data_IF_270397512300
#
_entry.id   IF_270397512300
#
_cell.length_a   1.000
_cell.length_b   1.000
_cell.length_c   1.000
_cell.angle_alpha   90.00
_cell.angle_beta   90.00
_cell.angle_gamma   90.00
#
_symmetry.space_group_name_H-M   'P 1'
#
loop_
_entity.id
_entity.type
_entity.pdbx_description
1 polymer ?
#
# COMPACT_ATOMS: atom_id res chain seq x y z
N UNK A 1 -87.40 7.17 24.13
CA UNK A 1 -87.37 5.52 24.63
C UNK A 1 -86.05 4.93 23.70
N UNK A 2 -84.62 4.56 24.76
CA UNK A 2 -84.17 3.43 24.88
C UNK A 2 -84.34 1.89 23.88
N UNK A 3 -82.93 1.96 23.18
CA UNK A 3 -82.73 0.50 23.72
C UNK A 3 -83.00 -0.32 22.19
N UNK A 4 -82.20 -1.68 21.34
CA UNK A 4 -80.76 -1.98 22.23
C UNK A 4 -80.57 -2.32 20.19
N UNK A 5 -78.96 -3.09 20.02
CA UNK A 5 -78.57 -3.79 20.57
C UNK A 5 -76.82 -3.51 19.79
N UNK A 6 -76.11 -3.77 20.90
CA UNK A 6 -74.85 -4.17 20.93
C UNK A 6 -74.62 -5.73 20.79
N UNK A 7 -73.38 -5.92 20.10
CA UNK A 7 -72.53 -6.83 19.87
C UNK A 7 -71.39 -7.32 18.66
N UNK A 8 -70.81 -6.68 18.92
CA UNK A 8 -69.29 -6.92 18.56
C UNK A 8 -68.85 -7.79 17.99
N UNK A 9 -67.79 -7.82 17.15
CA UNK A 9 -67.41 -8.51 15.74
C UNK A 9 -66.29 -8.94 16.93
N UNK A 10 -66.35 -10.27 16.92
CA UNK A 10 -64.96 -10.95 17.51
C UNK A 10 -64.04 -11.05 16.46
N UNK A 11 -62.44 -9.97 16.33
CA UNK A 11 -61.67 -10.68 15.68
C UNK A 11 -60.66 -11.55 16.73
N UNK A 12 -60.42 -12.54 16.52
CA UNK A 12 -59.68 -13.09 17.63
C UNK A 12 -58.27 -13.89 16.24
N UNK A 13 -57.77 -13.27 15.94
CA UNK A 13 -56.50 -14.03 14.96
C UNK A 13 -55.44 -14.35 16.29
N UNK A 14 -55.08 -15.48 17.16
CA UNK A 14 -53.88 -15.59 17.83
C UNK A 14 -52.67 -16.12 16.73
N UNK A 15 -51.76 -15.34 16.98
CA UNK A 15 -50.36 -15.40 16.86
C UNK A 15 -49.63 -14.60 17.86
N UNK A 16 -49.26 -15.51 19.33
CA UNK A 16 -48.43 -14.45 19.96
C UNK A 16 -46.56 -14.48 19.10
N UNK A 17 -46.33 -13.43 18.62
CA UNK A 17 -45.34 -12.90 18.27
C UNK A 17 -44.61 -12.34 19.58
N UNK A 18 -43.76 -13.01 20.57
CA UNK A 18 -42.97 -12.67 21.32
C UNK A 18 -41.93 -11.42 20.81
N UNK A 19 -42.12 -10.31 20.92
CA UNK A 19 -41.47 -9.28 20.69
C UNK A 19 -40.78 -8.53 21.86
N UNK A 20 -39.74 -9.84 21.96
CA UNK A 20 -38.06 -8.94 23.02
C UNK A 20 -38.24 -7.91 23.03
N UNK A 21 -38.17 -7.26 24.16
CA UNK A 21 -38.25 -5.24 24.07
C UNK A 21 -36.89 -5.31 24.19
N UNK A 22 -36.08 -5.13 23.23
CA UNK A 22 -34.50 -5.21 23.40
C UNK A 22 -34.19 -3.48 23.48
N UNK A 23 -33.53 -3.04 25.00
CA UNK A 23 -33.40 -1.81 25.64
C UNK A 23 -32.27 -1.48 24.33
N UNK A 24 -32.75 -0.22 23.73
CA UNK A 24 -31.27 0.24 23.15
C UNK A 24 -30.63 0.69 24.30
N UNK A 25 -29.69 -0.34 24.44
CA UNK A 25 -28.41 -0.19 25.22
C UNK A 25 -27.35 0.43 23.90
N UNK A 26 -26.80 1.38 23.91
CA UNK A 26 -25.67 1.91 23.31
C UNK A 26 -24.69 1.85 23.73
N UNK A 27 -23.93 0.63 22.96
CA UNK A 27 -22.81 -0.12 23.34
C UNK A 27 -22.18 0.88 22.34
N UNK A 28 -20.75 1.27 22.73
CA UNK A 28 -20.06 2.22 22.06
C UNK A 28 -19.54 1.18 21.07
N UNK A 29 -19.39 0.47 20.27
CA UNK A 29 -18.89 -0.35 19.10
C UNK A 29 -17.66 0.26 19.06
N UNK A 30 -16.91 1.20 19.33
CA UNK A 30 -15.04 1.25 18.73
C UNK A 30 -14.54 0.04 18.84
N UNK A 31 -14.86 -1.10 18.17
CA UNK A 31 -14.26 -2.20 18.21
C UNK A 31 -13.23 -1.62 16.70
N UNK A 32 -12.33 -1.46 17.22
CA UNK A 32 -11.05 -1.38 16.29
C UNK A 32 -11.05 -2.71 15.44
N UNK A 33 -11.86 -3.66 14.81
CA UNK A 33 -10.99 -4.09 13.63
C UNK A 33 -9.81 -3.96 13.01
N UNK A 34 -8.85 -3.55 13.58
CA UNK A 34 -7.85 -4.40 12.92
C UNK A 34 -7.49 -5.52 12.68
N UNK A 35 -8.42 -5.63 11.29
CA UNK A 35 -8.23 -6.44 10.68
C UNK A 35 -6.70 -7.12 9.96
N UNK A 36 -6.35 -7.72 10.96
CA UNK A 36 -5.45 -8.27 10.72
C UNK A 36 -4.71 -9.24 9.44
N UNK A 37 -4.96 -8.44 8.00
CA UNK A 37 -4.53 -9.13 6.74
C UNK A 37 -2.97 -9.23 6.96
N UNK A 38 -2.51 -10.60 6.72
CA UNK A 38 -1.53 -10.84 7.20
C UNK A 38 -0.40 -9.35 5.94
N UNK A 39 1.00 -8.84 5.86
CA UNK A 39 1.07 -7.90 5.16
C UNK A 39 1.91 -9.32 4.26
N UNK A 40 1.53 -9.21 3.04
CA UNK A 40 2.07 -10.14 2.17
C UNK A 40 3.41 -10.38 2.64
N UNK A 41 4.21 -11.18 2.91
CA UNK A 41 5.66 -11.65 3.35
C UNK A 41 6.10 -11.91 1.81
N UNK A 42 7.01 -10.31 1.65
CA UNK A 42 7.10 -9.99 0.13
C UNK A 42 8.69 -10.57 0.42
N UNK A 43 9.33 -11.55 -0.45
CA UNK A 43 10.65 -12.13 -0.37
C UNK A 43 11.19 -11.61 -1.53
N UNK A 44 12.14 -10.58 -1.02
CA UNK A 44 13.05 -9.77 -2.36
C UNK A 44 13.47 -10.69 -3.54
N UNK A 45 12.78 -10.50 -4.82
CA UNK A 45 13.32 -11.11 -5.39
C UNK A 45 15.07 -10.68 -6.03
N UNK A 46 15.65 -11.62 -6.69
CA UNK A 46 16.68 -11.67 -6.51
C UNK A 46 17.29 -11.44 -7.97
N UNK A 47 18.02 -10.70 -8.53
CA UNK A 47 18.72 -10.44 -9.81
C UNK A 47 19.38 -11.45 -10.55
N UNK A 48 19.21 -11.42 -11.92
CA UNK A 48 19.56 -12.71 -12.83
C UNK A 48 21.35 -12.73 -11.94
N UNK A 49 21.85 -14.09 -12.12
CA UNK A 49 23.21 -14.44 -11.95
C UNK A 49 24.07 -13.48 -13.04
N UNK A 50 24.52 -12.67 -12.59
CA UNK A 50 25.41 -11.69 -13.31
C UNK A 50 24.72 -10.54 -13.98
N UNK A 51 23.65 -10.44 -13.40
CA UNK A 51 22.96 -8.79 -13.33
C UNK A 51 23.87 -7.79 -12.35
N UNK A 52 23.87 -6.69 -13.34
CA UNK A 52 24.19 -5.31 -13.09
C UNK A 52 23.29 -4.59 -12.40
N UNK A 53 22.20 -5.41 -12.03
CA UNK A 53 21.29 -5.20 -10.73
C UNK A 53 21.60 -5.71 -9.51
N UNK A 54 21.53 -4.88 -8.39
CA UNK A 54 21.60 -5.50 -6.91
C UNK A 54 20.79 -5.49 -6.27
N UNK A 55 20.30 -6.22 -5.25
CA UNK A 55 19.00 -5.73 -4.38
C UNK A 55 19.76 -4.94 -3.71
N UNK A 56 19.08 -3.81 -3.13
CA UNK A 56 19.37 -3.37 -1.81
C UNK A 56 18.83 -3.36 -0.57
N UNK A 57 19.30 -4.29 0.19
CA UNK A 57 18.15 -4.64 1.50
C UNK A 57 17.99 -3.52 2.27
N UNK A 58 17.25 -3.14 1.73
CA UNK A 58 16.16 -2.37 2.61
C UNK A 58 14.79 -2.45 2.58
N UNK A 59 14.42 -2.65 3.66
CA UNK A 59 13.07 -2.30 4.40
C UNK A 59 12.77 -1.08 5.21
N UNK A 60 12.25 -0.25 4.72
CA UNK A 60 11.98 1.16 5.22
C UNK A 60 11.81 1.25 6.96
N UNK A 61 10.67 0.41 7.22
CA UNK A 61 10.18 -0.25 8.48
C UNK A 61 11.79 -0.16 9.56
N UNK A 62 12.37 -1.36 8.98
CA UNK A 62 13.65 -2.06 9.72
C UNK A 62 14.39 -1.12 9.84
N UNK A 63 14.80 -0.80 8.74
CA UNK A 63 16.25 0.11 8.50
C UNK A 63 16.47 1.04 7.77
N UNK A 64 15.44 2.08 8.32
CA UNK A 64 15.47 3.45 7.76
C UNK A 64 17.37 3.65 7.35
N UNK A 65 17.80 4.05 8.71
CA UNK A 65 19.13 4.38 8.44
C UNK A 65 20.10 3.77 7.52
N UNK A 66 19.80 2.89 6.69
CA UNK A 66 20.46 2.03 5.60
C UNK A 66 19.92 2.67 4.14
N UNK A 67 18.37 2.91 4.30
CA UNK A 67 17.94 3.91 3.16
C UNK A 67 18.26 5.09 3.48
N UNK A 68 18.58 6.07 4.39
CA UNK A 68 19.11 7.00 4.09
C UNK A 68 20.38 7.28 4.29
N UNK A 69 21.47 6.75 4.69
CA UNK A 69 23.03 6.15 3.88
C UNK A 69 23.35 6.03 2.62
N UNK A 70 22.37 5.10 2.04
CA UNK A 70 22.24 4.86 0.45
C UNK A 70 22.17 5.89 -0.43
N UNK A 71 21.04 6.80 0.26
CA UNK A 71 20.83 8.23 -0.56
C UNK A 71 21.07 9.49 -0.39
N UNK A 72 21.66 9.53 0.95
CA UNK A 72 22.89 11.22 1.59
C UNK A 72 23.86 11.03 0.87
N UNK A 73 24.34 9.78 0.16
CA UNK A 73 25.78 9.84 -0.20
C UNK A 73 25.36 9.94 -1.92
N UNK A 74 25.58 11.09 -2.76
CA UNK A 74 25.32 11.09 -4.36
C UNK A 74 26.29 10.22 -4.84
N UNK A 75 25.92 9.00 -5.35
CA UNK A 75 26.75 8.11 -6.26
C UNK A 75 26.70 7.89 -7.10
N UNK A 76 25.75 9.16 -8.26
CA UNK A 76 25.26 9.25 -9.87
C UNK A 76 24.87 7.64 -10.58
N UNK A 77 24.63 6.37 -9.20
CA UNK A 77 24.15 5.32 -9.44
C UNK A 77 22.12 5.34 -10.08
N UNK A 78 22.02 4.57 -11.12
CA UNK A 78 20.30 4.55 -11.19
C UNK A 78 19.73 3.54 -10.37
N UNK A 79 18.61 3.49 -9.82
CA UNK A 79 17.67 2.91 -8.83
C UNK A 79 16.36 2.85 -9.90
N UNK A 80 16.13 1.80 -9.29
CA UNK A 80 14.54 1.42 -9.55
C UNK A 80 13.76 0.99 -8.53
N UNK A 81 12.70 1.58 -7.98
CA UNK A 81 12.11 1.87 -6.41
C UNK A 81 10.82 0.97 -7.31
N UNK A 82 10.05 -0.23 -6.31
CA UNK A 82 8.80 -1.26 -7.01
C UNK A 82 8.12 0.02 -5.34
N UNK A 83 6.81 0.55 -5.38
CA UNK A 83 6.14 1.06 -4.55
C UNK A 83 4.71 0.56 -4.23
N UNK A 84 3.99 -0.04 -3.41
CA UNK A 84 2.59 -0.95 -3.52
C UNK A 84 1.55 0.36 -3.05
N UNK A 85 0.80 0.55 -3.44
CA UNK A 85 -0.20 1.49 -3.30
C UNK A 85 -1.80 0.14 -3.28
N UNK A 86 -3.08 1.32 -3.00
CA UNK A 86 -4.23 0.52 -2.66
C UNK A 86 -4.47 0.04 -4.55
N UNK A 87 -3.94 0.90 -5.40
CA UNK A 87 -4.16 0.09 -7.18
C UNK A 87 -3.34 -0.64 -7.64
N UNK A 88 -2.56 -0.82 -7.05
CA UNK A 88 -1.24 -2.08 -7.16
C UNK A 88 0.07 -2.12 -6.73
N UNK A 89 0.69 -2.03 -7.51
CA UNK A 89 2.41 -1.78 -7.50
C UNK A 89 2.56 -0.79 -8.62
N UNK A 90 3.77 0.16 -8.30
CA UNK A 90 4.18 1.00 -9.28
C UNK A 90 5.69 1.23 -9.39
N UNK A 91 5.85 1.72 -10.45
CA UNK A 91 7.92 1.41 -10.56
C UNK A 91 8.42 2.74 -10.97
N UNK A 92 9.27 3.25 -10.50
CA UNK A 92 10.15 4.18 -10.85
C UNK A 92 11.70 3.97 -10.98
N UNK A 93 12.19 4.94 -12.17
CA UNK A 93 13.56 5.04 -12.30
C UNK A 93 14.51 6.14 -11.89
N UNK A 94 15.30 6.27 -11.29
CA UNK A 94 15.61 7.75 -10.94
C UNK A 94 17.32 7.60 -10.37
N UNK A 95 17.87 8.36 -10.96
CA UNK A 95 19.38 8.76 -10.38
C UNK A 95 19.56 9.18 -9.15
N UNK A 96 20.43 8.72 -8.59
CA UNK A 96 21.00 9.67 -7.37
C UNK A 96 22.38 10.74 -7.43
N UNK A 97 21.62 11.45 -8.08
CA UNK A 97 22.89 12.89 -8.10
C UNK A 97 22.41 14.13 -7.84
N UNK A 98 21.15 13.91 -6.67
CA UNK A 98 20.82 15.49 -5.93
C UNK A 98 19.42 15.99 -6.33
N UNK A 99 19.15 15.45 -7.66
CA UNK A 99 18.37 16.25 -8.35
C UNK A 99 17.30 15.36 -8.85
N UNK A 100 17.44 13.75 -9.63
CA UNK A 100 16.86 13.58 -9.66
C UNK A 100 15.79 12.43 -8.41
N UNK A 101 16.57 12.68 -6.95
CA UNK A 101 16.38 11.67 -6.00
C UNK A 101 16.00 12.81 -4.58
N UNK A 102 15.31 13.13 -3.92
CA UNK A 102 15.18 14.44 -3.15
C UNK A 102 14.33 13.86 -1.97
N UNK A 103 15.23 14.00 -0.70
CA UNK A 103 13.98 13.91 0.44
C UNK A 103 13.17 15.63 0.78
N UNK A 104 12.29 15.18 0.92
CA UNK A 104 11.35 16.27 1.31
C UNK A 104 11.21 16.27 2.98
N UNK A 105 10.87 15.63 3.36
CA UNK A 105 11.44 15.53 5.17
C UNK A 105 11.42 13.78 5.37
N UNK A 106 11.30 13.59 6.65
CA UNK A 106 11.67 12.09 7.12
C UNK A 106 11.38 11.11 6.34
N UNK A 107 9.97 11.03 5.52
CA UNK A 107 9.06 10.35 5.33
C UNK A 107 8.69 10.20 3.88
N UNK A 108 8.79 11.33 3.56
CA UNK A 108 8.42 11.82 1.74
C UNK A 108 9.74 12.35 1.42
N UNK A 109 9.46 11.59 -0.23
CA UNK A 109 10.63 11.55 -1.15
C UNK A 109 10.01 12.11 -2.31
N UNK A 110 10.95 13.10 -3.34
CA UNK A 110 10.38 13.57 -4.72
C UNK A 110 11.13 12.44 -5.67
N UNK A 111 10.98 11.80 -6.37
CA UNK A 111 11.25 11.01 -7.55
C UNK A 111 11.42 12.24 -8.95
N UNK A 112 12.39 12.91 -9.85
CA UNK A 112 11.98 13.70 -10.96
C UNK A 112 12.92 12.79 -11.74
N UNK A 113 11.47 12.03 -12.94
CA UNK A 113 12.08 11.31 -13.48
C UNK A 113 12.23 11.52 -15.21
N UNK A 114 11.89 12.72 -15.05
CA UNK A 114 12.20 13.65 -16.75
C UNK A 114 11.55 14.73 -15.91
N UNK A 115 12.35 15.82 -17.10
CA UNK A 115 11.97 17.27 -16.93
C UNK A 115 10.59 18.01 -16.93
N UNK A 116 9.19 17.11 -16.71
CA UNK A 116 7.92 17.21 -16.85
C UNK A 116 7.50 16.57 -15.28
N UNK A 117 7.30 15.07 -15.78
CA UNK A 117 7.10 14.30 -14.31
C UNK A 117 8.32 13.96 -13.35
N UNK A 118 7.83 14.53 -11.88
CA UNK A 118 7.87 13.82 -10.60
C UNK A 118 7.21 12.60 -10.33
N UNK A 119 7.72 11.45 -9.54
CA UNK A 119 6.78 10.89 -8.51
C UNK A 119 6.88 11.34 -6.93
N UNK A 120 5.81 11.71 -6.30
CA UNK A 120 6.02 12.14 -4.55
C UNK A 120 5.45 10.45 -4.34
N UNK A 121 6.56 10.05 -3.11
CA UNK A 121 5.73 8.93 -2.32
C UNK A 121 6.34 9.24 -1.14
N UNK A 122 5.81 8.19 -0.08
CA UNK A 122 6.12 7.74 1.47
C UNK A 122 7.07 6.75 1.35
N UNK A 123 8.24 6.93 1.87
CA UNK A 123 8.92 5.90 1.83
C UNK A 123 8.76 4.61 2.50
N UNK A 124 7.76 4.82 3.50
CA UNK A 124 7.18 3.50 3.83
C UNK A 124 6.06 2.81 3.19
N UNK A 125 5.96 2.68 1.77
CA UNK A 125 5.24 2.30 0.64
C UNK A 125 6.17 1.61 -0.34
N UNK A 126 7.88 1.78 -0.35
CA UNK A 126 8.59 1.57 -1.13
C UNK A 126 8.54 -0.55 -0.25
N UNK A 127 8.40 -1.19 -1.00
CA UNK A 127 8.58 -2.36 -1.25
C UNK A 127 9.93 -3.08 -1.14
N UNK A 128 10.50 -2.72 -2.31
CA UNK A 128 12.02 -3.15 -3.01
C UNK A 128 12.86 -1.82 -3.56
N UNK A 129 13.97 -2.11 -3.49
CA UNK A 129 14.75 -1.11 -4.17
C UNK A 129 16.16 -1.73 -4.86
N UNK A 130 16.41 -1.79 -6.03
CA UNK A 130 17.07 -1.81 -6.76
C UNK A 130 18.40 -1.48 -7.66
N UNK A 131 19.63 -1.58 -7.42
CA UNK A 131 20.82 -0.38 -7.71
C UNK A 131 21.42 -1.03 -8.88
N UNK A 132 21.23 0.01 -10.18
CA UNK A 132 22.16 -0.52 -11.20
C UNK A 132 23.75 0.05 -11.36
N UNK A 133 24.81 -1.08 -10.72
CA UNK A 133 26.20 -1.04 -10.94
C UNK A 133 26.73 -1.11 -12.56
N UNK A 134 26.11 -1.48 -13.46
CA UNK A 134 26.36 -0.90 -14.83
C UNK A 134 26.91 0.21 -15.18
N UNK A 135 27.22 0.73 -16.39
CA UNK A 135 27.48 1.77 -17.47
C UNK A 135 26.00 2.29 -17.79
N UNK A 136 26.06 3.73 -17.91
CA UNK A 136 25.11 4.37 -18.90
C UNK A 136 23.62 4.02 -17.84
N UNK A 137 22.72 4.41 -18.35
CA UNK A 137 21.25 4.50 -18.21
C UNK A 137 20.73 3.14 -18.32
N UNK A 138 20.69 2.26 -17.36
CA UNK A 138 19.52 1.34 -17.40
C UNK A 138 18.02 1.41 -18.40
N UNK A 139 17.62 0.37 -19.35
CA UNK A 139 16.34 0.15 -19.45
C UNK A 139 15.79 0.05 -17.85
N UNK A 140 14.39 0.55 -18.13
CA UNK A 140 14.06 0.57 -16.59
C UNK A 140 13.05 -1.38 -16.61
N UNK A 141 13.14 -2.16 -16.17
CA UNK A 141 12.70 -3.31 -15.78
C UNK A 141 10.64 -3.20 -15.73
N UNK A 142 10.55 -4.69 -15.89
CA UNK A 142 9.08 -4.77 -16.52
C UNK A 142 8.51 -5.49 -14.92
N UNK A 143 7.27 -5.19 -14.40
CA UNK A 143 6.87 -5.68 -13.38
C UNK A 143 5.21 -5.52 -13.55
N UNK A 144 5.19 -7.12 -13.02
CA UNK A 144 3.47 -7.59 -12.94
C UNK A 144 2.36 -6.53 -11.63
N UNK A 145 1.65 -5.23 -12.32
CA UNK A 145 1.20 -4.36 -11.12
C UNK A 145 0.49 -4.65 -9.94
N UNK A 146 -0.09 -6.32 -10.01
CA UNK A 146 -0.72 -6.76 -9.20
C UNK A 146 -0.02 -7.38 -7.79
N UNK A 147 1.27 -8.11 -8.56
CA UNK A 147 1.87 -8.65 -7.66
C UNK A 147 3.45 -8.24 -7.26
N UNK A 148 3.84 -7.30 -8.44
CA UNK A 148 5.25 -6.51 -8.06
C UNK A 148 6.18 -7.01 -8.33
N UNK A 149 6.13 -8.49 -8.81
CA UNK A 149 6.93 -9.43 -9.44
C UNK A 149 7.66 -8.59 -10.82
N UNK A 150 9.33 -8.77 -10.31
CA UNK A 150 9.79 -8.85 -12.11
C UNK A 150 9.83 -9.66 -12.42
N UNK A 151 8.99 -9.58 -14.20
CA UNK A 151 9.06 -10.29 -14.91
C UNK A 151 10.04 -10.30 -16.22
N UNK A 152 10.70 -9.42 -16.39
CA UNK A 152 12.02 -9.05 -17.34
C UNK A 152 12.63 -7.70 -16.38
N UNK A 153 14.58 -8.08 -16.69
CA UNK A 153 15.05 -7.18 -15.49
C UNK A 153 15.54 -5.89 -16.72
N UNK A 154 15.46 -6.35 -18.26
CA UNK A 154 15.75 -5.54 -19.29
C UNK A 154 17.21 -4.41 -18.69
N UNK A 155 18.55 -5.56 -18.63
CA UNK A 155 19.61 -5.30 -18.81
C UNK A 155 20.30 -4.59 -20.26
#
# INVERSE_FOLDING_TARGET
MKKWLSIIGAIGLTATSTTTLISCKKENNNENEENNKPEPQYNPQQPPKYSNWKLVDINWQKDKYKFENEFKKLNNKWYFFIESDTYGFNKYLAKNNGNNIKQVNEWNWILLLNNRNYAYFDASKIKLIYRWDGDGEPQTPTIDKNTGEITDWKE
#
